data_IF_657098743411
#
_entry.id   IF_657098743411
#
_cell.length_a   1.000
_cell.length_b   1.000
_cell.length_c   1.000
_cell.angle_alpha   90.00
_cell.angle_beta   90.00
_cell.angle_gamma   90.00
#
_symmetry.space_group_name_H-M   'P 1'
#
loop_
_entity.id
_entity.type
_entity.pdbx_description
1 polymer ?
#
# COMPACT_ATOMS: atom_id res chain seq x y z
N UNK A 1 -22.12 -12.67 -72.67
CA UNK A 1 -21.60 -13.26 -71.83
C UNK A 1 -20.69 -13.89 -71.73
N UNK A 2 -19.70 -12.53 -71.16
CA UNK A 2 -19.29 -12.88 -69.68
C UNK A 2 -18.79 -14.32 -68.46
N UNK A 3 -17.31 -14.37 -69.16
CA UNK A 3 -16.83 -15.04 -67.80
C UNK A 3 -15.74 -13.59 -66.66
N UNK A 4 -15.88 -14.08 -65.66
CA UNK A 4 -15.59 -13.03 -64.70
C UNK A 4 -14.07 -13.48 -63.90
N UNK A 5 -13.28 -12.54 -63.43
CA UNK A 5 -12.45 -12.47 -62.76
C UNK A 5 -12.82 -12.90 -61.45
N UNK A 6 -11.77 -13.51 -60.70
CA UNK A 6 -12.43 -13.75 -59.09
C UNK A 6 -10.94 -13.66 -58.12
N UNK A 7 -10.50 -12.25 -58.20
CA UNK A 7 -9.66 -12.10 -57.25
C UNK A 7 -9.78 -12.40 -56.02
N UNK A 8 -8.73 -13.41 -55.24
CA UNK A 8 -8.87 -13.62 -54.18
C UNK A 8 -8.14 -12.51 -53.22
N UNK A 9 -9.50 -11.89 -52.26
CA UNK A 9 -8.59 -10.90 -50.98
C UNK A 9 -8.10 -11.76 -50.09
N UNK A 10 -6.43 -11.82 -49.82
CA UNK A 10 -5.97 -11.88 -48.53
C UNK A 10 -6.23 -11.08 -47.67
N UNK A 11 -7.01 -11.05 -46.67
CA UNK A 11 -6.85 -10.40 -45.36
C UNK A 11 -6.28 -10.77 -44.43
N UNK A 12 -5.32 -9.85 -44.14
CA UNK A 12 -3.96 -9.46 -43.00
C UNK A 12 -4.48 -9.78 -41.73
N UNK A 13 -5.39 -9.81 -41.32
CA UNK A 13 -5.77 -10.34 -40.02
C UNK A 13 -6.47 -12.09 -39.99
N UNK A 14 -6.45 -12.76 -40.23
CA UNK A 14 -6.82 -13.85 -40.45
C UNK A 14 -5.58 -14.65 -39.71
N UNK A 15 -5.82 -15.53 -38.48
CA UNK A 15 -5.18 -16.27 -37.84
C UNK A 15 -4.38 -16.99 -38.46
N UNK A 16 -4.93 -17.47 -39.84
CA UNK A 16 -4.32 -18.65 -40.49
C UNK A 16 -3.04 -18.13 -41.13
N UNK A 17 -3.21 -16.53 -41.31
CA UNK A 17 -1.60 -15.76 -42.48
C UNK A 17 -1.06 -15.39 -41.78
N UNK A 18 -1.17 -15.23 -40.09
CA UNK A 18 -0.23 -15.48 -39.28
C UNK A 18 0.68 -16.93 -38.92
N UNK A 19 -0.13 -17.83 -38.37
CA UNK A 19 0.46 -19.20 -38.80
C UNK A 19 1.54 -19.04 -39.58
N UNK A 20 0.98 -18.92 -40.75
CA UNK A 20 1.59 -19.06 -42.46
C UNK A 20 2.81 -18.24 -42.44
N UNK A 21 2.87 -16.83 -41.86
CA UNK A 21 4.33 -15.87 -41.82
C UNK A 21 5.02 -16.74 -40.75
N UNK A 22 4.82 -16.83 -39.67
CA UNK A 22 5.67 -17.56 -38.26
C UNK A 22 6.52 -18.89 -38.61
N UNK A 23 5.22 -19.62 -39.49
CA UNK A 23 6.26 -21.12 -40.23
C UNK A 23 7.38 -20.86 -41.09
N UNK A 24 7.02 -19.67 -42.19
CA UNK A 24 8.24 -19.18 -42.76
C UNK A 24 9.06 -18.70 -42.20
N UNK A 25 9.57 -17.36 -41.17
CA UNK A 25 9.91 -17.03 -40.46
C UNK A 25 11.18 -18.27 -39.36
N UNK A 26 10.15 -19.18 -39.15
CA UNK A 26 11.07 -20.60 -38.69
C UNK A 26 11.96 -21.12 -39.18
N UNK A 27 11.41 -21.68 -40.78
CA UNK A 27 12.05 -22.28 -41.74
C UNK A 27 13.34 -21.34 -42.19
N UNK A 28 13.31 -19.91 -42.58
CA UNK A 28 14.05 -18.74 -42.47
C UNK A 28 15.16 -19.37 -41.41
N UNK A 29 15.39 -19.16 -40.41
CA UNK A 29 16.47 -19.15 -39.27
C UNK A 29 16.77 -20.45 -38.65
N UNK A 30 16.76 -21.70 -39.42
CA UNK A 30 16.67 -23.35 -39.55
C UNK A 30 17.70 -23.59 -38.15
N UNK A 31 16.99 -24.16 -36.88
CA UNK A 31 17.76 -24.83 -36.22
C UNK A 31 17.17 -26.55 -36.19
N UNK A 32 17.98 -26.92 -36.88
CA UNK A 32 17.87 -28.68 -36.54
C UNK A 32 18.16 -29.23 -35.23
N UNK A 33 17.21 -29.99 -35.14
CA UNK A 33 17.59 -30.87 -33.69
C UNK A 33 18.35 -32.14 -34.15
N UNK A 34 19.22 -32.45 -33.67
CA UNK A 34 20.24 -33.39 -33.69
C UNK A 34 20.12 -34.33 -32.06
N UNK A 35 19.41 -35.15 -32.25
CA UNK A 35 19.64 -36.32 -30.72
C UNK A 35 20.63 -37.12 -31.24
N UNK A 36 21.34 -37.56 -30.70
CA UNK A 36 22.11 -38.30 -30.30
C UNK A 36 22.63 -39.05 -28.50
N UNK A 37 21.91 -40.27 -28.50
CA UNK A 37 23.10 -40.83 -27.27
C UNK A 37 23.51 -41.78 -27.44
N UNK A 38 24.56 -41.36 -26.76
CA UNK A 38 25.39 -42.52 -25.95
C UNK A 38 26.73 -42.18 -25.46
N UNK A 39 27.22 -41.85 -24.19
CA UNK A 39 28.25 -43.46 -23.48
C UNK A 39 28.07 -42.50 -21.97
N UNK A 40 27.73 -43.58 -21.49
CA UNK A 40 28.02 -43.76 -19.77
C UNK A 40 29.50 -44.99 -19.79
N UNK A 41 30.42 -44.02 -18.95
CA UNK A 41 31.74 -44.41 -18.18
C UNK A 41 32.62 -43.76 -17.88
N UNK A 42 32.36 -43.33 -16.71
CA UNK A 42 33.11 -43.69 -15.46
C UNK A 42 33.18 -43.07 -13.91
N UNK A 43 32.50 -43.74 -13.32
CA UNK A 43 32.71 -43.61 -12.21
C UNK A 43 34.28 -43.16 -11.37
N UNK A 44 34.66 -42.21 -10.53
CA UNK A 44 34.93 -42.59 -9.22
C UNK A 44 34.94 -41.45 -8.37
N UNK A 45 34.80 -41.81 -6.94
CA UNK A 45 34.66 -41.74 -5.40
C UNK A 45 36.02 -41.19 -5.05
N UNK A 46 36.09 -40.23 -4.34
CA UNK A 46 37.30 -39.50 -2.97
C UNK A 46 36.28 -39.25 -1.93
N UNK A 47 36.14 -40.21 -0.80
CA UNK A 47 36.28 -40.45 0.17
C UNK A 47 37.97 -39.93 1.73
N UNK A 48 37.51 -39.16 2.46
CA UNK A 48 38.65 -39.20 3.13
C UNK A 48 37.77 -38.97 4.92
N UNK A 49 37.35 -39.52 5.81
CA UNK A 49 38.19 -40.36 6.58
C UNK A 49 38.48 -39.41 7.73
N UNK A 50 37.93 -39.89 8.75
CA UNK A 50 38.51 -39.35 10.26
C UNK A 50 39.64 -40.08 10.96
N UNK A 51 40.14 -39.56 12.17
CA UNK A 51 41.12 -40.23 13.07
C UNK A 51 40.82 -39.84 14.40
N UNK A 52 40.68 -40.53 15.42
CA UNK A 52 40.37 -40.85 17.02
C UNK A 52 40.99 -40.90 18.15
N UNK A 53 40.57 -40.01 18.91
CA UNK A 53 41.09 -40.84 20.75
C UNK A 53 42.01 -40.87 21.45
N UNK A 54 42.49 -41.12 22.51
CA UNK A 54 41.41 -41.53 23.14
C UNK A 54 41.51 -40.18 25.11
N UNK A 55 40.59 -40.29 25.81
CA UNK A 55 40.35 -39.82 27.32
C UNK A 55 41.14 -40.22 28.60
N UNK A 56 41.05 -40.22 29.61
CA UNK A 56 39.81 -39.46 30.51
C UNK A 56 40.56 -38.93 32.22
N UNK A 57 39.44 -38.97 32.97
CA UNK A 57 39.36 -38.80 34.36
C UNK A 57 39.44 -37.49 35.19
N UNK A 58 38.63 -36.99 36.43
CA UNK A 58 37.57 -37.70 37.28
C UNK A 58 37.58 -36.45 39.08
N UNK A 59 36.66 -36.74 39.60
CA UNK A 59 36.58 -35.98 40.97
C UNK A 59 36.64 -34.64 41.42
N UNK A 60 35.60 -33.96 41.87
CA UNK A 60 35.02 -34.17 43.48
C UNK A 60 36.17 -32.91 44.31
N UNK A 61 35.58 -31.72 44.64
CA UNK A 61 35.05 -32.00 45.85
C UNK A 61 34.75 -30.05 46.55
N UNK A 62 33.67 -29.84 47.23
CA UNK A 62 33.20 -28.95 48.36
C UNK A 62 34.06 -28.39 49.33
N UNK A 63 34.05 -28.12 50.12
CA UNK A 63 32.81 -27.22 50.38
C UNK A 63 33.07 -25.69 51.31
N UNK A 64 32.22 -24.59 51.24
CA UNK A 64 32.18 -23.84 52.60
C UNK A 64 31.46 -22.97 52.09
N UNK A 65 29.48 -22.71 52.65
CA UNK A 65 29.11 -21.84 53.65
C UNK A 65 28.94 -20.52 53.52
N UNK A 66 27.76 -20.22 53.86
CA UNK A 66 26.60 -19.77 54.80
C UNK A 66 25.80 -19.04 53.72
N UNK A 67 24.35 -19.53 53.87
CA UNK A 67 23.12 -19.49 54.47
C UNK A 67 22.59 -17.78 54.20
N UNK A 68 21.06 -18.49 52.96
CA UNK A 68 19.87 -17.94 54.38
C UNK A 68 19.01 -18.06 53.54
N UNK A 69 17.80 -19.17 53.67
CA UNK A 69 16.48 -19.67 53.35
C UNK A 69 15.46 -18.75 53.21
N UNK A 70 14.27 -19.12 52.25
CA UNK A 70 13.27 -17.82 52.14
C UNK A 70 12.33 -17.50 53.08
N UNK A 71 11.48 -16.46 53.24
CA UNK A 71 9.98 -16.80 54.14
C UNK A 71 9.07 -15.79 52.55
N UNK A 72 8.35 -16.82 51.84
CA UNK A 72 7.07 -16.88 51.50
C UNK A 72 6.12 -15.58 53.29
N UNK A 73 5.71 -14.61 52.36
CA UNK A 73 4.20 -14.12 53.39
C UNK A 73 2.89 -13.63 51.95
N UNK A 74 1.89 -15.13 52.39
CA UNK A 74 0.87 -14.93 51.46
C UNK A 74 -0.09 -13.86 51.88
N UNK A 75 -0.95 -13.12 51.13
CA UNK A 75 -1.83 -12.63 51.56
C UNK A 75 -2.80 -13.03 50.15
N UNK A 76 -4.10 -13.85 50.44
CA UNK A 76 -4.83 -14.32 49.89
C UNK A 76 -5.68 -12.99 50.17
N UNK A 77 -6.35 -12.64 49.00
CA UNK A 77 -7.92 -12.31 48.54
C UNK A 77 -8.12 -12.81 47.44
N UNK A 78 -9.17 -13.82 47.40
CA UNK A 78 -9.87 -14.52 46.66
C UNK A 78 -11.47 -13.66 46.29
N UNK A 79 -11.10 -12.99 45.20
CA UNK A 79 -12.41 -12.94 44.70
C UNK A 79 -12.52 -14.01 43.79
N UNK A 80 -14.41 -14.59 43.81
CA UNK A 80 -15.42 -15.39 42.78
C UNK A 80 -15.24 -14.56 41.52
N UNK A 81 -14.37 -15.23 40.72
CA UNK A 81 -15.00 -14.53 39.15
C UNK A 81 -16.48 -14.86 38.62
N UNK A 82 -16.81 -13.81 38.57
CA UNK A 82 -18.63 -13.66 38.13
C UNK A 82 -18.78 -13.68 36.35
N UNK A 83 -18.75 -14.66 36.49
CA UNK A 83 -19.47 -14.79 35.02
C UNK A 83 -20.91 -13.82 34.42
N UNK A 84 -19.91 -12.48 34.10
CA UNK A 84 -21.40 -11.72 33.83
C UNK A 84 -21.76 -12.27 32.64
N UNK A 85 -22.38 -12.98 32.18
CA UNK A 85 -24.04 -13.59 31.14
C UNK A 85 -24.37 -12.05 30.94
N UNK A 86 -24.01 -11.53 29.90
CA UNK A 86 -25.17 -10.12 29.29
C UNK A 86 -26.64 -10.52 28.86
N UNK A 87 -27.35 -10.63 29.87
CA UNK A 87 -28.51 -10.84 29.88
C UNK A 87 -29.69 -9.99 28.85
N UNK A 88 -28.71 -8.78 28.83
CA UNK A 88 -29.46 -7.60 28.53
C UNK A 88 -29.15 -6.88 27.37
N UNK A 89 -29.84 -7.05 25.79
CA UNK A 89 -29.02 -6.46 24.83
C UNK A 89 -28.45 -5.06 25.41
N UNK A 90 -27.25 -4.27 25.38
CA UNK A 90 -26.71 -3.43 25.45
C UNK A 90 -26.61 -2.20 24.28
N UNK A 91 -27.06 -2.59 22.87
CA UNK A 91 -27.23 -1.65 22.23
C UNK A 91 -28.22 -1.24 21.67
N UNK A 92 -28.42 0.51 21.85
CA UNK A 92 -29.74 0.97 21.56
C UNK A 92 -29.96 1.03 19.77
N UNK A 93 -30.60 0.35 19.18
CA UNK A 93 -31.04 0.99 18.66
C UNK A 93 -30.96 1.90 17.74
N UNK A 94 -29.96 2.29 16.75
CA UNK A 94 -30.13 3.75 15.84
C UNK A 94 -30.99 3.74 14.84
N UNK A 95 -32.35 4.94 15.01
CA UNK A 95 -33.55 5.09 14.11
C UNK A 95 -32.73 5.30 12.62
N UNK A 96 -33.31 5.08 11.69
CA UNK A 96 -33.03 5.95 10.55
C UNK A 96 -32.64 7.21 10.50
N UNK A 97 -31.62 7.94 10.10
CA UNK A 97 -31.92 9.37 10.14
C UNK A 97 -32.55 10.07 9.21
N UNK A 98 -33.54 10.58 9.71
CA UNK A 98 -34.47 11.17 8.32
C UNK A 98 -33.79 12.47 8.11
N UNK A 99 -33.56 12.83 7.17
CA UNK A 99 -33.19 13.85 6.29
C UNK A 99 -33.88 15.68 6.62
N UNK A 100 -33.23 15.94 7.62
CA UNK A 100 -34.04 17.64 7.15
C UNK A 100 -33.61 18.32 6.77
N UNK A 101 -34.58 18.99 5.93
CA UNK A 101 -34.48 19.98 4.43
C UNK A 101 -33.53 21.07 5.35
N UNK A 102 -32.01 21.50 4.74
CA UNK A 102 -30.65 22.53 4.98
C UNK A 102 -31.53 23.61 4.52
N UNK A 103 -31.28 24.71 5.68
CA UNK A 103 -31.90 25.85 5.10
C UNK A 103 -30.38 26.36 4.59
N UNK A 104 -30.55 27.07 3.14
CA UNK A 104 -29.65 27.81 2.72
C UNK A 104 -28.28 28.06 2.90
N UNK A 105 -27.25 27.44 2.22
CA UNK A 105 -26.12 27.84 1.98
C UNK A 105 -26.07 28.80 1.36
N UNK A 106 -25.39 30.10 2.15
CA UNK A 106 -24.89 31.19 1.77
C UNK A 106 -23.03 30.41 1.20
N UNK A 107 -22.90 30.85 -0.09
CA UNK A 107 -21.93 30.96 -0.87
C UNK A 107 -20.51 31.44 -0.56
N UNK A 108 -20.20 30.59 0.39
CA UNK A 108 -18.70 30.24 1.11
C UNK A 108 -18.04 29.04 0.28
N UNK A 109 -17.28 29.72 -0.90
CA UNK A 109 -16.27 29.31 -1.78
C UNK A 109 -15.13 28.65 -0.78
N UNK A 110 -14.64 27.69 -0.38
CA UNK A 110 -13.57 27.75 0.08
C UNK A 110 -12.16 28.43 -0.11
N UNK A 111 -12.13 29.28 0.55
CA UNK A 111 -10.48 29.84 0.85
C UNK A 111 -9.46 28.88 0.41
N UNK A 112 -9.16 29.09 -1.28
CA UNK A 112 -7.96 28.70 -1.05
C UNK A 112 -6.96 29.06 -0.42
N UNK A 113 -5.90 28.26 -0.18
CA UNK A 113 -4.78 28.93 0.52
C UNK A 113 -3.36 29.44 -0.30
N UNK A 114 -3.87 29.24 -1.83
CA UNK A 114 -2.91 30.15 -2.56
C UNK A 114 -3.42 30.53 -3.26
N UNK A 115 -2.44 30.90 -4.61
CA UNK A 115 -3.25 31.78 -5.99
C UNK A 115 -3.94 30.33 -6.53
N UNK A 116 -4.89 30.87 -7.52
CA UNK A 116 -5.68 30.34 -8.47
C UNK A 116 -4.87 29.50 -9.60
N UNK A 117 -3.47 29.70 -9.81
CA UNK A 117 -2.58 29.48 -11.00
C UNK A 117 -1.15 28.63 -10.21
N UNK A 118 -0.60 28.16 -10.70
CA UNK A 118 0.85 27.82 -10.49
C UNK A 118 2.03 28.95 -10.71
N UNK A 119 2.69 29.82 -9.58
CA UNK A 119 3.47 30.65 -9.54
C UNK A 119 5.22 29.89 -10.59
N UNK A 120 5.64 30.11 -11.32
CA UNK A 120 6.87 29.45 -11.99
C UNK A 120 7.82 30.51 -12.23
N UNK A 121 9.09 29.99 -11.68
CA UNK A 121 10.20 30.48 -11.47
C UNK A 121 10.58 31.07 -12.86
N UNK A 122 11.10 32.51 -13.07
CA UNK A 122 11.57 32.60 -14.25
C UNK A 122 12.59 31.46 -15.06
N UNK A 123 13.80 30.89 -13.94
CA UNK A 123 14.33 30.05 -14.43
C UNK A 123 14.17 28.83 -14.96
N UNK A 124 12.99 28.71 -15.19
CA UNK A 124 12.02 27.32 -15.50
C UNK A 124 11.10 27.72 -16.75
N UNK A 125 11.08 28.50 -17.07
CA UNK A 125 10.93 29.37 -19.04
C UNK A 125 11.16 28.08 -20.07
N UNK A 126 12.86 27.75 -19.91
CA UNK A 126 12.98 26.63 -20.84
C UNK A 126 12.91 25.04 -20.64
N UNK A 127 12.04 24.95 -19.32
CA UNK A 127 11.92 23.44 -19.09
C UNK A 127 11.20 22.92 -20.19
N UNK A 128 11.23 21.57 -21.02
CA UNK A 128 10.41 21.08 -21.57
C UNK A 128 9.03 20.87 -20.62
N UNK A 129 9.18 20.37 -19.55
CA UNK A 129 7.99 19.91 -18.48
C UNK A 129 6.57 20.93 -18.69
N UNK A 130 7.43 21.86 -18.68
CA UNK A 130 5.57 23.16 -19.37
C UNK A 130 5.58 22.77 -20.63
N UNK A 131 5.84 22.32 -21.92
CA UNK A 131 4.94 22.45 -22.64
C UNK A 131 4.51 20.75 -23.24
N UNK A 132 5.46 19.87 -22.58
CA UNK A 132 4.91 18.54 -23.42
C UNK A 132 4.08 17.77 -22.01
N UNK A 133 3.94 17.92 -21.32
CA UNK A 133 3.35 17.59 -19.96
C UNK A 133 1.85 18.11 -19.57
N UNK A 134 1.21 17.88 -18.61
CA UNK A 134 -0.40 18.25 -18.16
C UNK A 134 -0.14 19.75 -17.89
N UNK A 135 0.99 20.21 -17.48
CA UNK A 135 1.11 22.01 -17.14
C UNK A 135 0.84 22.37 -17.97
N UNK A 136 0.35 22.66 -19.54
CA UNK A 136 -0.14 22.87 -20.48
C UNK A 136 -1.74 23.20 -20.15
N UNK A 137 -2.41 21.89 -20.08
CA UNK A 137 -3.85 22.08 -19.11
C UNK A 137 -4.48 22.85 -18.07
N UNK A 138 -2.84 23.36 -17.21
CA UNK A 138 -3.13 23.89 -15.96
C UNK A 138 -2.91 25.66 -16.39
N UNK A 139 -3.52 26.45 -15.49
CA UNK A 139 -2.97 27.88 -15.62
C UNK A 139 -1.75 28.22 -14.94
N UNK A 140 -0.55 28.68 -15.42
CA UNK A 140 0.41 29.17 -14.54
C UNK A 140 1.16 30.67 -15.50
N UNK A 141 1.47 31.24 -14.24
CA UNK A 141 2.12 32.20 -15.19
C UNK A 141 3.86 32.60 -13.91
N UNK A 142 4.58 33.07 -15.22
CA UNK A 142 5.81 33.48 -14.62
C UNK A 142 5.74 34.41 -13.09
N UNK A 143 6.37 34.21 -12.19
CA UNK A 143 6.73 35.43 -11.32
C UNK A 143 8.58 35.34 -10.52
N UNK A 144 9.59 36.47 -10.60
CA UNK A 144 9.66 36.38 -10.07
C UNK A 144 10.75 36.89 -8.83
N UNK A 145 9.26 36.73 -8.32
CA UNK A 145 9.16 36.86 -6.19
C UNK A 145 9.38 35.59 -5.39
N UNK A 146 9.01 34.56 -6.51
CA UNK A 146 9.09 32.99 -5.79
C UNK A 146 10.43 32.62 -5.80
N UNK A 147 10.72 32.11 -4.30
CA UNK A 147 12.15 31.28 -4.17
C UNK A 147 12.41 29.99 -4.42
N UNK A 148 11.07 29.41 -4.54
CA UNK A 148 11.00 27.74 -4.91
C UNK A 148 11.29 28.00 -6.67
N UNK A 149 11.30 26.44 -7.75
CA UNK A 149 11.44 26.89 -9.21
C UNK A 149 9.45 26.63 -9.29
N UNK A 150 8.34 25.90 -8.79
CA UNK A 150 7.05 25.79 -9.10
C UNK A 150 6.23 26.01 -7.36
N UNK A 151 6.12 27.38 -7.52
CA UNK A 151 4.92 27.50 -6.15
C UNK A 151 3.75 27.23 -6.02
N UNK A 152 2.64 26.35 -5.62
CA UNK A 152 1.31 25.88 -6.13
C UNK A 152 0.85 26.79 -4.81
N UNK A 153 1.04 26.95 -3.16
CA UNK A 153 0.12 27.91 -2.08
C UNK A 153 1.78 27.95 -1.36
N UNK A 154 1.24 28.54 -0.32
CA UNK A 154 2.01 28.93 0.88
C UNK A 154 2.71 28.26 0.96
N UNK A 155 1.90 26.99 1.49
CA UNK A 155 2.17 25.67 2.58
C UNK A 155 3.09 24.38 1.69
N UNK A 156 3.00 24.50 0.05
CA UNK A 156 3.60 23.62 -0.99
C UNK A 156 4.59 23.94 -1.84
N UNK A 157 5.57 23.65 -2.11
CA UNK A 157 6.63 24.43 -3.11
C UNK A 157 7.48 23.40 -3.37
N UNK A 158 7.91 22.97 -4.33
CA UNK A 158 8.81 22.37 -5.44
C UNK A 158 9.90 23.04 -5.79
N UNK A 159 11.07 22.33 -5.89
CA UNK A 159 12.30 22.57 -5.82
C UNK A 159 12.62 21.19 -7.59
N UNK A 160 12.82 22.08 -8.99
CA UNK A 160 13.17 21.11 -9.82
C UNK A 160 14.74 20.67 -9.98
N UNK A 161 14.98 19.55 -10.34
CA UNK A 161 16.38 18.87 -10.24
C UNK A 161 16.46 17.98 -11.33
N UNK A 162 17.05 18.36 -12.54
CA UNK A 162 17.63 17.21 -13.30
C UNK A 162 18.93 16.49 -12.59
N UNK A 163 18.75 15.07 -12.81
CA UNK A 163 19.82 13.82 -12.08
C UNK A 163 21.01 14.49 -13.13
N UNK A 164 21.31 14.58 -14.43
CA UNK A 164 22.13 15.18 -15.01
C UNK A 164 22.90 16.24 -14.92
N UNK A 165 22.00 16.77 -14.54
CA UNK A 165 22.73 18.58 -14.35
C UNK A 165 23.29 18.51 -12.80
N UNK A 166 22.67 17.68 -11.74
CA UNK A 166 23.00 17.78 -10.84
C UNK A 166 24.53 16.86 -10.47
N UNK A 167 24.81 15.93 -11.35
CA UNK A 167 25.85 15.43 -11.79
C UNK A 167 27.47 16.45 -12.43
N UNK A 168 26.26 17.48 -13.09
CA UNK A 168 27.45 18.51 -13.56
C UNK A 168 27.76 19.60 -12.12
N UNK A 169 26.38 19.96 -11.41
CA UNK A 169 26.73 21.12 -10.71
C UNK A 169 26.09 20.49 -9.49
N UNK A 170 26.89 19.97 -8.58
CA UNK A 170 26.28 19.32 -7.30
C UNK A 170 25.71 20.54 -5.82
N UNK A 171 26.97 21.21 -6.39
CA UNK A 171 26.48 22.66 -5.11
C UNK A 171 25.29 23.60 -5.45
N UNK A 172 24.73 23.29 -6.83
CA UNK A 172 23.21 23.87 -7.44
C UNK A 172 21.99 23.74 -6.20
N UNK A 173 22.00 22.84 -5.63
CA UNK A 173 20.91 22.17 -4.95
C UNK A 173 21.04 22.91 -3.46
N UNK A 174 22.38 23.22 -3.08
CA UNK A 174 22.58 23.64 -1.79
C UNK A 174 22.41 25.03 -1.65
N UNK A 175 22.66 25.87 -2.71
CA UNK A 175 22.46 27.25 -3.14
C UNK A 175 20.71 27.24 -3.30
N UNK A 176 19.97 26.59 -4.02
CA UNK A 176 18.75 26.70 -3.93
C UNK A 176 18.43 26.62 -3.23
N UNK A 177 17.97 25.36 -1.95
CA UNK A 177 17.63 25.39 -0.25
C UNK A 177 18.04 26.29 0.33
N UNK A 178 19.06 27.17 0.23
CA UNK A 178 20.13 28.26 0.90
C UNK A 178 18.66 29.50 0.99
N UNK A 179 18.28 29.85 -0.49
CA UNK A 179 17.60 30.65 -1.43
C UNK A 179 16.02 30.30 -0.52
N UNK A 180 15.63 28.92 -0.47
CA UNK A 180 14.33 28.58 0.13
C UNK A 180 14.51 28.75 1.16
N UNK A 181 14.89 28.64 2.21
CA UNK A 181 15.38 29.13 3.61
C UNK A 181 14.90 30.15 4.59
N UNK A 182 14.91 31.44 3.16
CA UNK A 182 14.76 32.46 3.17
C UNK A 182 13.42 33.43 3.47
N UNK A 183 12.45 31.87 2.87
CA UNK A 183 11.48 32.11 2.89
C UNK A 183 10.62 31.37 1.31
N UNK A 184 9.36 31.60 1.20
CA UNK A 184 8.29 31.72 0.53
C UNK A 184 8.71 32.32 -0.81
N UNK A 185 8.61 33.79 -0.34
CA UNK A 185 8.52 34.95 -1.38
C UNK A 185 9.63 35.88 -0.88
N UNK A 186 10.49 36.57 -1.68
CA UNK A 186 11.29 37.68 -1.74
C UNK A 186 11.09 38.38 -0.50
N UNK A 187 10.10 38.78 0.08
CA UNK A 187 9.49 40.04 0.35
C UNK A 187 8.14 39.78 1.78
N UNK A 188 8.32 38.33 2.39
CA UNK A 188 7.82 37.93 3.11
C UNK A 188 8.73 37.59 4.33
N UNK A 189 7.96 39.11 5.47
CA UNK A 189 8.53 39.51 6.32
C UNK A 189 8.60 38.56 7.63
N UNK A 190 6.80 37.60 7.35
CA UNK A 190 6.70 36.45 8.20
C UNK A 190 7.60 35.23 7.95
N UNK A 191 8.43 35.26 7.43
CA UNK A 191 9.02 33.62 6.48
C UNK A 191 10.13 33.83 7.58
N UNK A 192 10.50 34.39 8.39
CA UNK A 192 11.67 33.92 9.74
C UNK A 192 11.29 32.98 10.56
N UNK A 193 9.91 32.40 10.54
CA UNK A 193 9.53 31.27 11.56
C UNK A 193 10.43 29.77 11.33
N UNK A 194 11.23 29.53 12.06
CA UNK A 194 12.42 28.69 12.68
C UNK A 194 11.59 27.07 12.53
N UNK A 195 10.08 27.23 12.07
CA UNK A 195 8.88 25.78 12.14
C UNK A 195 7.90 26.23 11.12
N UNK A 196 8.67 26.54 9.80
CA UNK A 196 7.08 26.59 8.69
C UNK A 196 6.96 24.81 8.77
N UNK A 197 5.57 25.01 8.69
CA UNK A 197 5.57 23.07 8.18
C UNK A 197 4.87 23.58 7.18
N UNK A 198 5.99 23.90 6.10
CA UNK A 198 5.92 23.68 4.41
C UNK A 198 6.42 22.84 3.91
N UNK A 199 5.09 21.99 3.03
CA UNK A 199 5.65 20.98 2.76
C UNK A 199 6.84 21.33 1.73
N UNK A 200 7.88 20.85 1.64
CA UNK A 200 9.23 21.19 0.23
C UNK A 200 9.17 19.73 -0.47
N UNK A 201 8.92 19.69 -1.68
CA UNK A 201 9.24 18.97 -2.13
C UNK A 201 10.67 18.83 -3.33
N UNK A 202 11.31 18.37 -3.34
CA UNK A 202 12.26 17.51 -4.25
C UNK A 202 11.68 17.19 -5.34
N UNK A 203 11.63 17.70 -6.72
CA UNK A 203 11.06 16.63 -8.01
C UNK A 203 12.58 16.54 -8.46
N UNK A 204 12.74 15.46 -8.66
CA UNK A 204 14.29 15.03 -9.18
C UNK A 204 13.40 13.77 -10.79
N UNK A 205 14.03 14.28 -11.59
CA UNK A 205 14.30 14.13 -13.13
C UNK A 205 15.06 12.84 -13.24
N UNK A 206 15.02 11.41 -13.69
CA UNK A 206 16.11 10.99 -14.09
C UNK A 206 16.70 10.93 -15.80
N UNK A 207 17.71 11.36 -16.13
CA UNK A 207 17.64 11.57 -17.43
C UNK A 207 19.34 11.26 -17.05
N UNK A 208 19.82 10.00 -16.87
CA UNK A 208 21.07 9.16 -16.73
C UNK A 208 20.88 7.78 -16.50
N UNK A 209 21.43 7.01 -16.89
CA UNK A 209 21.42 5.75 -16.55
C UNK A 209 22.13 5.05 -15.27
N UNK A 210 23.51 6.05 -15.08
CA UNK A 210 23.68 5.53 -13.66
C UNK A 210 23.05 6.33 -12.27
N UNK A 211 21.97 6.17 -12.02
CA UNK A 211 21.10 7.03 -11.32
C UNK A 211 21.64 6.51 -9.37
N UNK A 212 21.68 5.41 -9.24
CA UNK A 212 21.66 4.85 -7.76
C UNK A 212 22.40 5.55 -6.91
N UNK A 213 23.91 5.75 -7.03
CA UNK A 213 24.25 6.47 -6.04
C UNK A 213 24.06 8.17 -6.35
N UNK A 214 23.71 8.51 -7.33
CA UNK A 214 23.36 10.12 -6.83
C UNK A 214 21.90 10.28 -6.30
N UNK A 215 21.05 9.13 -6.49
CA UNK A 215 20.17 9.15 -5.62
C UNK A 215 20.07 9.07 -4.19
N UNK A 216 20.66 7.62 -4.23
CA UNK A 216 21.00 7.65 -2.74
C UNK A 216 21.90 9.14 -1.27
N UNK A 217 22.93 9.86 -2.43
CA UNK A 217 22.96 11.13 -2.04
C UNK A 217 22.19 11.92 -1.50
N UNK A 218 21.14 12.17 -2.95
CA UNK A 218 20.28 12.86 -2.78
C UNK A 218 19.12 12.64 -1.71
N UNK A 219 18.71 11.31 -1.36
CA UNK A 219 17.75 11.03 -0.60
C UNK A 219 18.61 11.68 0.51
N UNK A 220 19.56 10.60 1.14
CA UNK A 220 20.56 11.61 2.19
C UNK A 220 20.28 13.09 2.92
N UNK A 221 20.80 13.76 1.88
CA UNK A 221 20.43 15.18 1.37
C UNK A 221 18.76 15.69 2.09
N UNK A 222 18.27 15.11 1.54
CA UNK A 222 16.72 15.35 1.56
C UNK A 222 16.31 15.05 2.89
N UNK A 223 16.36 14.17 3.78
CA UNK A 223 16.19 13.90 5.35
C UNK A 223 16.73 14.63 5.99
N UNK A 224 17.92 15.29 5.79
CA UNK A 224 18.79 16.09 6.33
C UNK A 224 17.83 17.39 6.21
N UNK A 225 17.39 17.75 5.51
CA UNK A 225 16.70 19.06 5.29
C UNK A 225 15.30 19.22 5.12
N UNK A 226 15.08 18.33 5.49
CA UNK A 226 13.53 18.27 6.00
C UNK A 226 12.54 18.27 4.35
N UNK A 227 13.10 18.11 3.39
CA UNK A 227 12.56 17.61 2.02
C UNK A 227 12.18 16.43 1.80
N UNK A 228 10.37 16.18 1.25
CA UNK A 228 10.32 15.43 0.30
C UNK A 228 10.48 14.66 -1.01
N UNK A 229 11.64 13.88 -0.94
CA UNK A 229 12.09 13.57 -2.29
C UNK A 229 10.66 13.01 -3.29
N UNK A 230 10.69 13.69 -4.87
CA UNK A 230 9.94 12.71 -5.72
C UNK A 230 10.40 12.53 -7.08
N UNK A 231 10.72 11.10 -7.63
CA UNK A 231 11.17 10.63 -8.61
C UNK A 231 10.34 11.08 -9.96
N UNK A 232 11.01 11.30 -11.11
CA UNK A 232 10.22 11.16 -12.03
C UNK A 232 10.85 10.77 -13.41
N UNK A 233 10.77 9.72 -14.16
CA UNK A 233 11.67 9.26 -14.87
C UNK A 233 11.32 9.43 -17.02
N UNK A 234 10.42 10.90 -16.31
CA UNK A 234 10.47 11.42 -17.52
C UNK A 234 10.26 13.09 -17.43
N UNK A 235 10.38 14.34 -18.22
CA UNK A 235 10.17 15.51 -17.87
C UNK A 235 8.31 15.81 -17.96
N UNK A 236 7.88 15.14 -18.61
CA UNK A 236 6.18 15.03 -19.21
C UNK A 236 5.54 14.87 -17.59
N UNK A 237 6.35 13.22 -16.82
CA UNK A 237 6.38 12.89 -15.46
C UNK A 237 6.54 13.87 -14.23
N UNK A 238 6.98 14.02 -14.44
CA UNK A 238 7.45 15.86 -13.75
C UNK A 238 6.38 16.49 -13.66
N UNK A 239 6.27 16.86 -15.15
CA UNK A 239 5.03 17.52 -15.38
C UNK A 239 3.64 17.54 -14.82
N UNK A 240 3.52 16.46 -14.82
CA UNK A 240 1.99 15.85 -14.72
C UNK A 240 1.90 15.57 -13.05
N UNK A 241 3.07 15.49 -12.55
CA UNK A 241 3.57 15.61 -11.01
C UNK A 241 3.06 17.02 -10.33
N UNK A 242 3.69 18.32 -10.83
CA UNK A 242 3.19 19.49 -10.34
C UNK A 242 1.95 19.91 -10.56
N UNK A 243 0.88 19.22 -11.73
CA UNK A 243 -0.01 19.55 -11.98
C UNK A 243 -1.34 19.01 -11.18
N UNK A 244 -0.96 17.55 -11.07
CA UNK A 244 -1.57 16.85 -9.92
C UNK A 244 -1.72 17.57 -8.11
N UNK A 245 -0.43 17.73 -8.32
CA UNK A 245 -0.07 18.79 -6.74
C UNK A 245 -1.17 20.13 -6.65
N UNK A 246 -1.37 20.38 -7.86
CA UNK A 246 -2.78 22.02 -7.90
C UNK A 246 -3.63 21.04 -7.70
N UNK A 247 -3.64 20.27 -8.76
CA UNK A 247 -5.67 19.39 -8.85
C UNK A 247 -5.53 19.58 -6.36
N UNK A 248 -4.41 18.81 -6.37
CA UNK A 248 -4.87 18.45 -4.57
C UNK A 248 -4.64 19.45 -3.70
N UNK A 249 -3.99 20.64 -3.51
CA UNK A 249 -4.12 21.88 -3.35
C UNK A 249 -5.70 22.51 -2.40
N UNK A 250 -6.44 21.82 -2.85
CA UNK A 250 -8.00 22.20 -1.35
C UNK A 250 -8.02 20.77 -1.21
N UNK A 251 -7.58 19.45 -1.22
CA UNK A 251 -7.64 18.08 -0.28
C UNK A 251 -7.02 18.03 1.51
N UNK A 252 -6.48 19.14 2.00
CA UNK A 252 -6.85 19.31 3.41
C UNK A 252 -7.68 19.04 4.22
N UNK A 253 -8.76 19.14 3.33
CA UNK A 253 -10.61 19.59 3.87
C UNK A 253 -11.08 18.10 3.34
N UNK A 254 -10.49 17.25 2.68
CA UNK A 254 -10.83 15.70 2.03
C UNK A 254 -9.91 14.67 3.10
N UNK A 255 -8.69 14.90 3.45
CA UNK A 255 -7.85 14.12 4.19
C UNK A 255 -8.93 13.48 5.72
N UNK A 256 -9.47 14.94 5.99
CA UNK A 256 -9.94 14.60 8.03
C UNK A 256 -11.58 13.44 6.98
N UNK A 257 -11.44 13.70 6.31
CA UNK A 257 -13.22 12.63 5.89
C UNK A 257 -12.44 11.39 5.45
N UNK A 258 -11.15 11.56 4.98
CA UNK A 258 -10.06 9.96 4.39
C UNK A 258 -9.90 9.19 6.07
N UNK A 259 -9.67 9.98 6.92
CA UNK A 259 -9.45 9.23 7.77
C UNK A 259 -10.12 8.45 9.00
N UNK A 260 -11.71 9.48 8.62
CA UNK A 260 -12.81 8.43 8.69
C UNK A 260 -12.98 7.53 8.11
N UNK A 261 -12.23 6.32 9.35
CA UNK A 261 -12.44 5.07 8.67
C UNK A 261 -13.99 4.25 7.61
N UNK A 262 -13.74 4.45 6.15
CA UNK A 262 -15.15 4.19 5.47
C UNK A 262 -16.01 3.00 6.38
N UNK A 263 -17.23 3.26 6.99
CA UNK A 263 -18.08 2.35 7.21
C UNK A 263 -18.71 2.18 6.35
N UNK A 264 -19.39 0.94 5.68
CA UNK A 264 -19.69 0.37 4.69
C UNK A 264 -21.08 1.08 5.02
N UNK A 265 -22.17 1.54 4.38
CA UNK A 265 -23.02 1.74 4.97
C UNK A 265 -24.35 0.69 4.96
N UNK A 266 -24.15 0.39 4.02
CA UNK A 266 -25.03 -0.91 4.18
C UNK A 266 -25.22 -2.41 5.27
N UNK A 267 -25.85 -2.26 5.81
CA UNK A 267 -25.58 -3.74 6.71
C UNK A 267 -25.01 -4.84 6.17
N UNK A 268 -25.47 -5.40 5.04
CA UNK A 268 -24.97 -6.94 4.77
C UNK A 268 -23.18 -6.54 3.83
N UNK A 269 -23.48 -5.33 3.72
CA UNK A 269 -21.84 -5.34 3.80
C UNK A 269 -21.09 -5.15 4.49
N UNK A 270 -21.39 -4.77 6.10
CA UNK A 270 -20.88 -4.55 7.31
C UNK A 270 -20.54 -6.15 7.79
N UNK A 271 -21.63 -7.14 7.49
CA UNK A 271 -22.15 -8.11 7.86
C UNK A 271 -20.86 -9.22 7.22
N UNK A 272 -20.91 -9.06 5.64
CA UNK A 272 -19.83 -9.58 4.71
C UNK A 272 -18.50 -8.87 5.44
N UNK A 273 -17.80 -8.02 5.93
CA UNK A 273 -16.88 -7.56 6.21
C UNK A 273 -16.71 -8.40 7.83
N UNK A 274 -17.45 -9.00 8.40
CA UNK A 274 -17.37 -8.74 9.50
C UNK A 274 -17.35 -10.48 9.72
N UNK A 275 -17.78 -11.36 9.32
CA UNK A 275 -18.00 -12.59 8.59
C UNK A 275 -16.34 -13.13 8.26
N UNK A 276 -16.16 -12.42 6.96
CA UNK A 276 -15.25 -13.10 6.37
C UNK A 276 -14.01 -12.69 6.95
N UNK A 277 -13.83 -11.94 8.33
CA UNK A 277 -12.80 -11.96 8.95
C UNK A 277 -12.44 -13.42 9.68
N UNK A 278 -13.43 -13.96 9.62
CA UNK A 278 -13.61 -15.59 9.92
C UNK A 278 -12.30 -16.64 9.00
N UNK A 279 -11.44 -16.99 9.61
CA UNK A 279 -10.72 -18.08 8.85
C UNK A 279 -11.30 -19.37 7.44
N UNK A 280 -11.13 -19.19 6.20
CA UNK A 280 -11.80 -19.63 5.46
C UNK A 280 -13.45 -19.16 4.88
N UNK A 281 -13.86 -18.57 5.41
CA UNK A 281 -15.09 -17.72 5.56
C UNK A 281 -15.05 -16.96 4.21
N UNK A 282 -15.86 -17.20 2.96
CA UNK A 282 -15.73 -16.12 1.75
C UNK A 282 -16.94 -15.52 2.03
N UNK A 283 -16.97 -14.13 1.07
CA UNK A 283 -18.44 -13.35 0.85
C UNK A 283 -19.26 -14.17 0.26
N UNK A 284 -19.37 -15.46 -0.24
CA UNK A 284 -20.52 -16.44 -1.10
C UNK A 284 -20.97 -17.40 -0.22
N UNK A 285 -20.27 -17.71 0.81
CA UNK A 285 -20.64 -18.60 2.31
C UNK A 285 -21.77 -17.88 3.28
N UNK A 286 -21.52 -16.01 3.26
CA UNK A 286 -21.80 -15.42 4.23
C UNK A 286 -22.95 -15.26 3.68
N UNK A 287 -23.14 -14.53 1.95
CA UNK A 287 -24.68 -14.63 1.10
C UNK A 287 -25.39 -15.76 1.44
N UNK A 288 -25.24 -16.91 1.43
CA UNK A 288 -25.66 -18.10 1.73
C UNK A 288 -26.25 -18.20 3.18
N UNK A 289 -25.40 -18.09 4.01
CA UNK A 289 -25.93 -17.71 5.67
C UNK A 289 -26.96 -17.11 5.79
N UNK A 290 -26.83 -15.94 5.16
CA UNK A 290 -27.98 -14.68 4.84
C UNK A 290 -29.23 -14.97 3.99
N UNK A 291 -29.10 -15.74 3.26
CA UNK A 291 -30.09 -16.29 2.53
C UNK A 291 -31.00 -17.21 3.38
N UNK A 292 -30.09 -18.36 4.23
CA UNK A 292 -31.05 -19.02 4.79
C UNK A 292 -31.52 -18.41 5.99
N UNK A 293 -30.77 -18.22 6.95
CA UNK A 293 -31.09 -17.88 8.15
C UNK A 293 -31.48 -16.80 8.23
N UNK A 294 -31.46 -15.42 7.15
CA UNK A 294 -32.01 -14.16 7.56
C UNK A 294 -31.40 -12.93 8.12
N UNK A 295 -30.72 -13.33 8.94
CA UNK A 295 -30.40 -12.56 10.47
C UNK A 295 -29.33 -12.87 11.14
N UNK A 296 -27.89 -12.42 11.20
CA UNK A 296 -27.07 -12.29 11.99
C UNK A 296 -26.94 -13.04 13.52
N UNK A 297 -28.23 -13.01 13.90
CA UNK A 297 -28.15 -13.65 14.88
C UNK A 297 -29.03 -14.85 15.38
N UNK A 298 -29.41 -15.44 14.38
CA UNK A 298 -30.16 -16.48 13.48
C UNK A 298 -28.60 -17.36 13.16
N UNK A 299 -27.59 -17.02 12.77
CA UNK A 299 -26.42 -17.70 12.01
C UNK A 299 -25.90 -18.08 13.42
N UNK A 300 -25.46 -17.13 14.23
CA UNK A 300 -25.03 -17.60 15.66
C UNK A 300 -25.62 -18.35 16.38
N UNK A 301 -27.01 -18.36 16.67
CA UNK A 301 -27.87 -19.39 17.21
C UNK A 301 -27.49 -20.70 16.86
N UNK A 302 -27.71 -20.71 15.47
CA UNK A 302 -27.90 -22.18 14.66
C UNK A 302 -25.95 -23.04 14.58
N UNK A 303 -25.62 -21.91 14.69
CA UNK A 303 -23.99 -22.29 14.62
C UNK A 303 -23.71 -22.98 16.19
N UNK A 304 -24.28 -22.31 17.41
CA UNK A 304 -23.86 -22.46 18.91
C UNK A 304 -24.92 -23.38 19.14
N UNK A 305 -25.70 -23.87 18.43
CA UNK A 305 -26.53 -24.95 18.92
C UNK A 305 -26.38 -26.29 18.54
N UNK A 306 -24.71 -26.84 17.81
CA UNK A 306 -24.35 -27.55 17.80
C UNK A 306 -24.64 -28.90 18.82
N UNK A 307 -25.47 -29.29 19.70
CA UNK A 307 -25.77 -30.31 20.16
C UNK A 307 -26.91 -31.32 19.28
N UNK A 308 -26.49 -32.00 18.46
CA UNK A 308 -26.84 -33.18 17.54
C UNK A 308 -27.62 -33.46 16.89
N UNK A 309 -28.83 -32.40 16.69
CA UNK A 309 -29.90 -31.86 15.96
C UNK A 309 -30.09 -31.20 15.14
N UNK A 310 -29.23 -30.44 14.83
CA UNK A 310 -29.48 -29.12 13.65
C UNK A 310 -27.91 -29.27 12.79
N UNK A 311 -27.54 -30.13 13.03
CA UNK A 311 -25.98 -30.42 12.21
C UNK A 311 -26.61 -30.72 10.40
N UNK A 312 -27.63 -31.11 10.34
CA UNK A 312 -28.06 -31.43 8.82
C UNK A 312 -28.31 -30.02 8.44
N UNK A 313 -28.43 -29.16 8.82
CA UNK A 313 -29.78 -28.15 8.01
C UNK A 313 -28.97 -26.87 8.19
N UNK A 314 -27.81 -26.91 8.58
CA UNK A 314 -26.19 -26.17 8.63
C UNK A 314 -25.59 -26.77 7.66
N UNK A 315 -25.34 -28.02 7.40
CA UNK A 315 -24.36 -29.23 6.60
C UNK A 315 -24.95 -28.36 5.41
N UNK A 316 -26.80 -28.67 4.84
CA UNK A 316 -27.58 -28.40 3.80
C UNK A 316 -27.34 -27.51 2.89
N UNK A 317 -26.53 -26.21 3.51
CA UNK A 317 -25.96 -24.47 2.94
C UNK A 317 -24.69 -25.02 1.90
N UNK A 318 -25.08 -24.89 0.55
CA UNK A 318 -24.79 -24.98 -0.85
C UNK A 318 -23.18 -24.34 -0.25
N UNK A 319 -22.07 -25.05 -0.25
CA UNK A 319 -20.27 -24.13 -0.04
C UNK A 319 -20.27 -24.05 1.27
N UNK A 320 -20.83 -24.80 2.42
CA UNK A 320 -20.16 -24.43 3.83
C UNK A 320 -19.51 -25.82 4.15
N UNK A 321 -18.89 -26.48 3.76
CA UNK A 321 -18.13 -27.57 4.02
C UNK A 321 -17.62 -28.01 5.65
N UNK A 322 -17.31 -28.40 6.26
CA UNK A 322 -17.03 -28.91 7.70
C UNK A 322 -16.40 -27.70 8.56
N UNK A 323 -15.01 -27.92 8.01
CA UNK A 323 -13.89 -27.15 8.12
C UNK A 323 -14.65 -25.66 8.08
N UNK A 324 -15.51 -25.10 7.59
CA UNK A 324 -15.47 -23.69 7.65
C UNK A 324 -16.81 -23.34 8.84
N UNK A 325 -17.56 -24.42 9.09
CA UNK A 325 -18.55 -24.45 9.90
C UNK A 325 -17.96 -24.78 11.38
N UNK A 326 -17.00 -25.87 11.76
CA UNK A 326 -15.82 -25.72 12.56
C UNK A 326 -15.18 -24.41 13.08
N UNK A 327 -14.79 -23.96 11.92
CA UNK A 327 -14.05 -22.38 12.64
C UNK A 327 -15.35 -21.27 13.06
N UNK A 328 -16.28 -21.05 12.17
CA UNK A 328 -17.32 -20.31 12.40
C UNK A 328 -17.71 -20.57 13.77
N UNK A 329 -18.39 -22.13 14.05
CA UNK A 329 -18.63 -22.39 15.68
C UNK A 329 -17.39 -21.99 16.44
N UNK A 330 -16.38 -22.47 16.20
CA UNK A 330 -15.20 -22.25 16.82
C UNK A 330 -15.34 -20.96 17.08
N UNK A 331 -15.39 -20.03 16.12
CA UNK A 331 -15.51 -18.26 16.82
C UNK A 331 -16.78 -17.95 17.62
N UNK A 332 -17.93 -18.41 17.15
CA UNK A 332 -18.62 -18.46 18.08
C UNK A 332 -18.63 -18.60 19.56
N UNK A 333 -18.30 -19.62 19.45
CA UNK A 333 -18.52 -20.53 21.10
C UNK A 333 -16.94 -20.54 21.91
N UNK A 334 -15.16 -19.91 21.30
CA UNK A 334 -14.67 -19.93 22.10
C UNK A 334 -14.69 -19.07 23.01
N UNK A 335 -14.32 -19.21 24.06
CA UNK A 335 -14.40 -18.07 25.12
C UNK A 335 -12.81 -17.06 24.64
N UNK A 336 -13.09 -15.83 25.57
CA UNK A 336 -12.12 -14.85 24.95
C UNK A 336 -10.87 -14.82 26.08
N UNK A 337 -9.43 -15.66 25.84
CA UNK A 337 -8.47 -15.96 26.69
C UNK A 337 -7.98 -14.87 26.17
N UNK A 338 -6.71 -14.06 27.54
CA UNK A 338 -5.81 -12.53 26.27
C UNK A 338 -4.53 -13.88 26.53
N UNK A 339 -4.12 -15.16 27.05
CA UNK A 339 -2.82 -14.94 26.87
C UNK A 339 -2.71 -16.86 26.50
N UNK A 340 -3.77 -17.59 25.13
CA UNK A 340 -3.94 -18.70 24.35
C UNK A 340 -1.89 -19.01 24.45
N UNK A 341 -1.48 -19.98 25.46
CA UNK A 341 -0.85 -20.94 25.56
C UNK A 341 -0.80 -21.56 24.28
N UNK A 342 -0.32 -21.26 22.95
CA UNK A 342 -0.47 -22.25 21.59
C UNK A 342 0.75 -23.44 22.04
N UNK A 343 0.21 -24.89 22.48
CA UNK A 343 0.86 -25.99 22.53
C UNK A 343 1.02 -26.23 21.41
#
# INVERSE_FOLDING_TARGET
MSDSSKSSNVNSSSFASILAGVKRMREEYGGEEQQDKEIVKHARIQKQKEQSQPTPASQQSQPESTTSQPRTKILEKSQPLQRHTLDKPTAKPVPPTKSQPQLRASNNAPRSLGPSEILVARSQEKNPLLKDSMMKNISWKFDAKILSDYYINSTFQILFLSLKYHKLRPEYIWNRLKKLNKGSIVDDEHAKKKNDKNLRILLCVIDIDSYHETIRKLTDFCIKHDLSMVLAWSFEEAGNYIALGKHFDNTPNKVSKSLQGFRKTDYNSNLVDSLTSVKSINKTDVSNLLANYKSFKEIILQNSSSSNLNESEINSITGLGTTKLKNLNSMFTSDFILNKKTN
#
